data_IF_554985119237
#
_entry.id   IF_554985119237
#
_cell.length_a   1.000
_cell.length_b   1.000
_cell.length_c   1.000
_cell.angle_alpha   90.00
_cell.angle_beta   90.00
_cell.angle_gamma   90.00
#
_symmetry.space_group_name_H-M   'P 1'
#
loop_
_entity.id
_entity.type
_entity.pdbx_description
1 polymer ?
#
# COMPACT_ATOMS: atom_id res chain seq x y z
N UNK A 1 11.43 -33.96 26.78
CA UNK A 1 12.71 -33.50 25.93
C UNK A 1 11.82 -32.14 25.48
N UNK A 2 13.28 -31.47 25.71
CA UNK A 2 12.84 -30.40 25.38
C UNK A 2 13.56 -30.52 24.00
N UNK A 3 12.83 -29.30 23.17
CA UNK A 3 13.57 -29.48 22.00
C UNK A 3 13.91 -27.83 21.93
N UNK A 4 15.31 -28.24 21.87
CA UNK A 4 16.29 -27.26 21.36
C UNK A 4 15.86 -25.88 20.17
N UNK A 5 15.14 -25.19 20.55
CA UNK A 5 14.43 -24.11 19.31
C UNK A 5 15.99 -23.69 18.84
N UNK A 6 16.09 -23.52 17.26
CA UNK A 6 17.66 -22.87 16.91
C UNK A 6 17.68 -21.81 17.38
N UNK A 7 18.36 -21.30 18.14
CA UNK A 7 18.84 -19.83 18.20
C UNK A 7 18.94 -19.25 16.92
N UNK A 8 17.84 -18.01 17.12
CA UNK A 8 18.14 -17.13 16.38
C UNK A 8 19.27 -16.29 16.31
N UNK A 9 20.14 -16.68 14.92
CA UNK A 9 21.86 -15.96 15.54
C UNK A 9 21.18 -14.35 14.97
N UNK A 10 20.21 -13.68 14.48
CA UNK A 10 20.44 -12.60 13.62
C UNK A 10 19.72 -11.72 14.98
N UNK A 11 18.70 -12.73 15.54
CA UNK A 11 18.41 -12.25 17.13
C UNK A 11 18.99 -11.40 18.16
N UNK A 12 19.95 -12.50 18.38
CA UNK A 12 21.29 -12.49 18.93
C UNK A 12 21.72 -10.66 18.23
N UNK A 13 22.40 -10.52 17.26
CA UNK A 13 22.63 -9.74 16.91
C UNK A 13 22.28 -8.10 16.93
N UNK A 14 20.98 -8.06 16.97
CA UNK A 14 19.56 -7.00 16.93
C UNK A 14 20.10 -7.14 18.47
N UNK A 15 19.70 -7.97 19.21
CA UNK A 15 20.13 -7.54 20.61
C UNK A 15 21.31 -7.12 21.35
N UNK A 16 22.69 -7.17 20.40
CA UNK A 16 23.96 -6.96 21.03
C UNK A 16 23.50 -5.72 20.74
N UNK A 17 23.28 -5.05 18.86
CA UNK A 17 23.17 -3.88 18.77
C UNK A 17 22.67 -3.12 19.38
N UNK A 18 21.15 -3.30 19.66
CA UNK A 18 20.46 -2.75 20.77
C UNK A 18 20.96 -2.17 22.19
N UNK A 19 21.91 -2.92 22.76
CA UNK A 19 22.34 -2.67 24.11
C UNK A 19 23.52 -1.52 24.31
N UNK A 20 23.98 -0.75 23.38
CA UNK A 20 24.80 0.67 23.83
C UNK A 20 23.46 1.73 23.55
N UNK A 21 22.47 1.35 22.89
CA UNK A 21 21.05 2.40 23.01
C UNK A 21 20.34 2.17 24.11
N UNK A 22 20.47 1.43 25.08
CA UNK A 22 19.41 1.07 25.92
C UNK A 22 19.63 2.31 26.86
N UNK A 23 20.82 2.80 27.18
CA UNK A 23 20.87 3.81 28.56
C UNK A 23 20.68 5.11 27.83
N UNK A 24 20.89 5.72 26.33
CA UNK A 24 20.13 6.57 26.19
C UNK A 24 18.95 6.86 25.55
N UNK A 25 17.99 5.64 25.18
CA UNK A 25 17.10 5.80 25.31
C UNK A 25 15.71 5.23 25.60
N UNK A 26 16.50 4.64 27.10
CA UNK A 26 15.64 4.30 27.95
C UNK A 26 15.00 2.49 27.56
N UNK A 27 15.50 2.04 26.57
CA UNK A 27 14.94 0.20 26.68
C UNK A 27 15.25 -0.05 27.34
N UNK A 28 13.98 -1.29 27.13
CA UNK A 28 13.91 -2.43 28.31
C UNK A 28 13.98 -3.52 27.21
N UNK A 29 15.19 -4.19 26.82
CA UNK A 29 15.17 -4.94 25.89
C UNK A 29 14.57 -6.46 26.36
N UNK A 30 14.19 -6.86 27.82
CA UNK A 30 13.32 -7.52 28.15
C UNK A 30 11.82 -7.80 27.35
N UNK A 31 11.53 -6.43 26.85
CA UNK A 31 10.09 -6.45 26.65
C UNK A 31 10.29 -6.69 24.95
N UNK A 32 11.64 -7.16 24.50
CA UNK A 32 11.53 -6.88 23.33
C UNK A 32 10.60 -8.30 22.84
N UNK A 33 9.30 -7.81 21.46
CA UNK A 33 8.75 -9.02 21.17
C UNK A 33 8.79 -8.43 19.76
N UNK A 34 8.12 -9.23 18.95
CA UNK A 34 7.35 -9.07 17.25
C UNK A 34 6.56 -7.77 17.47
N UNK A 35 6.72 -7.11 16.78
CA UNK A 35 5.52 -5.85 16.17
C UNK A 35 4.16 -5.94 15.34
N UNK A 36 4.96 -7.22 13.87
CA UNK A 36 4.08 -7.34 13.19
C UNK A 36 4.58 -8.32 12.40
N UNK A 37 3.91 -9.32 11.54
CA UNK A 37 4.02 -10.66 10.81
C UNK A 37 3.95 -9.87 9.31
N UNK A 38 4.86 -9.77 8.66
CA UNK A 38 5.10 -9.46 6.92
C UNK A 38 4.85 -9.80 6.26
N UNK A 39 4.49 -9.95 5.12
CA UNK A 39 5.00 -10.64 3.80
C UNK A 39 6.68 -10.75 2.95
N UNK A 40 7.08 -9.84 3.96
CA UNK A 40 8.67 -9.49 3.61
C UNK A 40 9.78 -10.19 4.39
N UNK A 41 10.81 -9.94 3.76
CA UNK A 41 12.04 -10.97 5.02
C UNK A 41 12.31 -10.09 6.07
N UNK A 42 11.75 -8.46 6.01
CA UNK A 42 12.13 -7.90 7.25
C UNK A 42 10.87 -7.93 8.42
N UNK A 43 11.31 -8.18 9.45
CA UNK A 43 11.12 -8.08 10.85
C UNK A 43 10.76 -7.11 11.37
N UNK A 44 9.87 -6.55 11.96
CA UNK A 44 9.67 -5.67 13.34
C UNK A 44 9.45 -6.21 14.44
N UNK A 45 10.23 -5.41 15.24
CA UNK A 45 10.20 -5.61 16.93
C UNK A 45 9.24 -4.69 17.62
N UNK A 46 9.03 -4.57 19.20
CA UNK A 46 8.44 -3.60 19.62
C UNK A 46 9.54 -3.82 20.84
N UNK A 47 9.94 -2.35 21.25
CA UNK A 47 10.81 -2.24 22.66
C UNK A 47 10.08 -1.37 23.14
N UNK A 48 10.00 -1.94 24.81
CA UNK A 48 9.55 -0.63 25.41
C UNK A 48 10.23 0.11 25.89
N UNK A 49 10.33 1.53 26.15
CA UNK A 49 11.16 2.54 26.93
C UNK A 49 10.24 3.60 28.38
N UNK A 50 11.16 2.98 29.05
CA UNK A 50 10.94 4.18 30.63
C UNK A 50 11.66 4.06 31.32
N UNK A 51 12.49 5.09 32.27
CA UNK A 51 13.38 5.70 32.82
C UNK A 51 12.51 7.24 32.88
N UNK A 52 13.20 7.91 33.84
CA UNK A 52 13.61 9.29 33.87
C UNK A 52 14.43 9.80 32.68
N UNK A 53 14.06 10.59 32.15
CA UNK A 53 14.32 11.72 30.72
C UNK A 53 15.10 12.50 31.54
N UNK A 54 16.49 11.86 31.10
CA UNK A 54 18.03 13.20 30.93
C UNK A 54 17.60 14.34 30.64
N UNK A 55 17.43 15.52 31.28
CA UNK A 55 17.70 16.66 30.75
C UNK A 55 16.16 17.31 29.88
N UNK A 56 15.25 16.82 30.44
CA UNK A 56 14.24 17.33 29.73
C UNK A 56 13.66 16.46 28.33
N UNK A 57 14.40 15.66 27.75
CA UNK A 57 13.55 14.69 26.72
C UNK A 57 12.48 13.70 27.86
N UNK A 58 11.04 14.10 26.94
CA UNK A 58 10.26 12.63 27.14
C UNK A 58 11.02 11.42 26.84
N UNK A 59 11.08 10.70 26.96
CA UNK A 59 11.36 8.97 26.17
C UNK A 59 10.50 8.82 25.48
N UNK A 60 9.55 8.35 24.14
CA UNK A 60 8.80 7.79 23.93
C UNK A 60 8.28 6.31 24.91
N UNK A 61 7.02 6.19 24.75
CA UNK A 61 6.94 4.59 25.73
C UNK A 61 7.50 3.67 24.84
N UNK A 62 7.58 3.13 23.83
CA UNK A 62 8.19 2.37 23.22
C UNK A 62 8.62 2.82 21.59
N UNK A 63 9.61 1.87 21.26
CA UNK A 63 10.23 2.20 20.12
C UNK A 63 10.15 0.68 18.76
N UNK A 64 9.74 0.99 17.74
CA UNK A 64 10.49 0.05 16.29
C UNK A 64 11.44 -0.71 16.28
N UNK A 65 11.54 -1.67 16.20
CA UNK A 65 13.05 -2.08 15.76
C UNK A 65 12.86 -2.96 14.29
N UNK A 66 13.41 -2.33 13.47
CA UNK A 66 13.32 -3.01 11.77
C UNK A 66 14.59 -4.28 11.74
N UNK A 67 14.19 -5.13 11.62
CA UNK A 67 15.41 -5.77 10.89
C UNK A 67 15.20 -6.32 9.43
N UNK A 68 16.40 -5.78 8.72
CA UNK A 68 16.38 -5.99 7.42
C UNK A 68 17.83 -6.40 7.11
N UNK A 69 17.73 -8.56 6.58
CA UNK A 69 18.38 -8.93 6.34
C UNK A 69 19.70 -8.24 5.53
N UNK A 70 20.71 -7.66 5.03
CA UNK A 70 21.76 -7.30 3.94
C UNK A 70 21.38 -8.45 3.00
N UNK A 71 21.52 -9.88 2.79
CA UNK A 71 21.22 -10.86 1.79
C UNK A 71 20.00 -10.71 1.20
N UNK A 72 18.79 -10.40 1.45
CA UNK A 72 17.60 -10.04 0.67
C UNK A 72 17.40 -9.39 1.32
N UNK A 73 17.53 -7.82 2.06
CA UNK A 73 16.98 -6.70 1.62
C UNK A 73 17.67 -5.48 1.95
N UNK A 74 17.86 -4.45 1.46
CA UNK A 74 18.07 -2.80 1.69
C UNK A 74 17.19 -2.00 2.30
N UNK A 75 17.87 -1.61 3.35
CA UNK A 75 17.24 -0.76 4.24
C UNK A 75 17.39 1.03 3.59
N UNK A 76 18.42 1.04 2.93
CA UNK A 76 19.06 2.21 2.31
C UNK A 76 17.24 2.93 1.44
N UNK A 77 16.89 2.81 0.92
CA UNK A 77 15.16 2.64 0.27
C UNK A 77 14.49 3.41 0.94
N UNK A 78 14.46 2.44 2.59
CA UNK A 78 13.25 2.81 3.38
C UNK A 78 13.95 4.20 4.06
N UNK A 79 15.42 4.69 4.56
CA UNK A 79 15.97 5.67 4.72
C UNK A 79 15.62 6.81 4.22
N UNK A 80 15.63 6.63 2.88
CA UNK A 80 15.64 7.51 1.89
C UNK A 80 14.50 8.04 1.75
N UNK A 81 13.40 7.28 1.74
CA UNK A 81 11.99 7.63 1.44
C UNK A 81 11.61 8.43 2.34
N UNK A 82 11.82 7.45 3.66
CA UNK A 82 11.20 8.43 5.21
C UNK A 82 11.95 9.62 5.82
N UNK A 83 13.33 10.21 4.95
CA UNK A 83 13.21 11.71 5.16
C UNK A 83 12.73 12.33 4.00
N UNK A 84 12.86 11.78 2.57
CA UNK A 84 11.78 12.51 1.66
C UNK A 84 10.39 12.66 1.97
N UNK A 85 9.38 11.98 2.61
CA UNK A 85 8.42 12.40 3.06
C UNK A 85 7.97 13.04 4.22
N UNK A 86 9.01 13.11 5.10
CA UNK A 86 9.02 14.07 6.42
C UNK A 86 9.23 15.30 5.95
N UNK A 87 10.00 15.78 4.84
CA UNK A 87 10.30 16.79 4.53
C UNK A 87 9.33 17.51 3.48
N UNK A 88 8.08 16.90 3.52
CA UNK A 88 6.52 16.97 3.09
C UNK A 88 5.59 17.42 4.57
N UNK A 89 6.33 17.00 5.36
CA UNK A 89 5.35 17.29 6.65
C UNK A 89 4.30 15.90 6.57
N UNK A 90 4.51 14.93 6.13
CA UNK A 90 3.56 13.30 5.88
C UNK A 90 4.74 12.71 7.58
N UNK A 91 3.91 12.15 8.13
CA UNK A 91 4.13 11.26 9.12
C UNK A 91 4.63 9.78 8.87
N UNK A 92 6.22 9.95 8.77
CA UNK A 92 6.80 8.62 8.62
C UNK A 92 7.39 8.26 10.26
N UNK A 93 7.31 6.30 10.07
CA UNK A 93 8.43 6.53 11.58
C UNK A 93 9.44 7.12 11.25
N UNK A 94 10.28 8.26 12.63
CA UNK A 94 11.61 8.87 12.65
C UNK A 94 12.56 7.76 12.86
N UNK A 95 14.04 8.46 12.01
CA UNK A 95 14.78 7.18 12.22
C UNK A 95 15.82 7.56 13.62
N UNK A 96 15.50 6.98 14.54
CA UNK A 96 16.59 7.15 15.98
C UNK A 96 17.34 6.90 15.77
N UNK A 97 17.94 5.64 15.31
CA UNK A 97 19.27 4.83 15.01
C UNK A 97 19.06 4.14 13.55
N UNK A 98 20.26 3.88 13.62
CA UNK A 98 20.42 3.13 12.35
C UNK A 98 21.90 2.28 12.37
N UNK A 99 22.08 1.21 11.90
CA UNK A 99 23.24 0.28 11.25
C UNK A 99 23.04 -0.30 9.98
N UNK A 100 23.14 0.71 8.83
CA UNK A 100 22.48 0.01 7.62
C UNK A 100 23.36 -1.04 6.98
N UNK A 101 24.73 -1.45 7.54
CA UNK A 101 25.46 -2.47 7.00
C UNK A 101 24.56 -3.78 7.60
N UNK A 102 24.50 -3.93 8.65
CA UNK A 102 23.61 -4.71 9.23
C UNK A 102 22.34 -4.93 9.34
N UNK A 103 21.77 -3.98 8.52
CA UNK A 103 20.44 -3.86 8.16
C UNK A 103 19.31 -3.47 9.66
N UNK A 104 19.82 -2.43 10.76
CA UNK A 104 18.94 -2.32 11.72
C UNK A 104 18.78 -1.51 12.10
N UNK A 105 17.71 -0.83 12.05
CA UNK A 105 16.94 0.17 12.93
C UNK A 105 16.28 0.76 13.65
N UNK A 106 16.71 1.69 14.50
CA UNK A 106 15.49 1.97 15.71
C UNK A 106 14.54 2.92 15.28
N UNK A 107 13.29 2.87 15.14
CA UNK A 107 12.23 3.42 14.88
C UNK A 107 11.61 4.13 15.74
N UNK A 108 10.46 5.87 15.29
CA UNK A 108 9.67 5.66 16.60
C UNK A 108 8.42 5.41 16.35
N UNK A 109 7.76 4.58 17.33
CA UNK A 109 6.32 4.11 17.10
C UNK A 109 5.27 4.61 17.46
N UNK A 110 4.66 4.18 16.05
CA UNK A 110 2.93 5.13 15.82
C UNK A 110 1.88 3.83 17.03
N UNK A 111 2.04 3.45 17.62
CA UNK A 111 1.32 2.45 18.18
C UNK A 111 0.91 1.22 17.54
N UNK A 112 -0.55 0.65 17.67
CA UNK A 112 -0.79 -0.60 16.87
C UNK A 112 -2.20 -0.51 16.12
N UNK A 113 -3.17 0.84 16.18
CA UNK A 113 -4.33 1.10 15.50
C UNK A 113 -4.05 1.68 13.84
N UNK A 114 -4.21 0.78 13.25
CA UNK A 114 -3.88 0.99 11.77
C UNK A 114 -5.72 1.92 11.62
N UNK A 115 -5.70 2.78 10.05
CA UNK A 115 -7.09 2.96 9.78
C UNK A 115 -8.17 1.76 9.67
N UNK A 116 -7.50 0.30 9.44
CA UNK A 116 -8.24 -0.83 9.06
C UNK A 116 -9.08 -1.26 10.52
N UNK A 117 -8.02 -1.16 11.99
CA UNK A 117 -8.74 -1.56 13.34
C UNK A 117 -9.34 -0.20 13.09
N UNK A 118 -9.18 1.19 13.08
CA UNK A 118 -9.84 2.04 13.55
C UNK A 118 -11.47 2.18 13.00
N UNK A 119 -11.61 1.33 11.54
CA UNK A 119 -12.38 1.89 11.09
C UNK A 119 -14.08 0.51 11.35
N UNK A 120 -13.02 -0.42 12.04
CA UNK A 120 -14.03 -1.43 12.67
C UNK A 120 -15.01 -0.89 14.16
N UNK A 121 -14.25 0.10 14.73
CA UNK A 121 -14.63 0.90 15.75
C UNK A 121 -16.11 1.62 15.61
N UNK A 122 -17.19 1.28 17.08
CA UNK A 122 -18.20 2.32 16.39
C UNK A 122 -18.09 3.27 17.00
N UNK A 123 -18.69 4.33 15.99
CA UNK A 123 -18.44 5.91 16.68
C UNK A 123 -17.30 6.56 15.78
N UNK A 124 -16.44 5.64 14.81
CA UNK A 124 -15.22 6.76 14.34
C UNK A 124 -15.14 7.73 13.66
N UNK A 125 -14.98 8.73 13.38
CA UNK A 125 -15.38 9.84 12.69
C UNK A 125 -14.50 9.38 10.93
N UNK A 126 -15.19 8.69 10.22
CA UNK A 126 -14.32 8.21 9.29
C UNK A 126 -14.29 9.07 8.02
N UNK A 127 -14.92 10.42 7.95
CA UNK A 127 -14.55 12.14 7.23
C UNK A 127 -13.55 12.25 8.01
N UNK A 128 -13.40 12.27 8.83
CA UNK A 128 -11.89 13.07 9.38
C UNK A 128 -10.69 12.25 8.86
N UNK A 129 -10.73 10.59 9.23
CA UNK A 129 -9.58 9.97 9.09
C UNK A 129 -9.28 9.70 7.39
N UNK A 130 -10.31 9.70 6.56
CA UNK A 130 -10.09 10.30 5.41
C UNK A 130 -10.02 11.21 4.60
N UNK A 131 -10.36 12.38 5.04
CA UNK A 131 -10.12 14.00 4.85
C UNK A 131 -8.26 14.13 5.37
N UNK A 132 -7.18 13.36 6.44
CA UNK A 132 -6.40 13.69 6.84
C UNK A 132 -5.82 12.31 5.92
N UNK A 133 -5.90 11.70 5.20
CA UNK A 133 -5.91 10.94 4.32
C UNK A 133 -5.15 11.64 3.19
N UNK A 134 -6.25 12.16 2.26
CA UNK A 134 -6.07 12.76 1.59
C UNK A 134 -5.18 14.10 1.20
N UNK A 135 -5.32 14.68 2.59
CA UNK A 135 -4.57 16.05 2.94
C UNK A 135 -2.86 15.42 2.86
N UNK A 136 -2.39 13.96 3.84
CA UNK A 136 -1.26 13.79 3.45
C UNK A 136 -1.19 13.32 2.42
N UNK A 137 -1.67 12.27 1.30
CA UNK A 137 -1.34 12.21 -0.19
C UNK A 137 -1.14 12.70 -0.59
N UNK A 138 -1.50 14.28 -0.44
CA UNK A 138 -1.19 15.42 -1.70
C UNK A 138 0.13 15.92 -1.29
N UNK A 139 0.75 16.03 0.32
CA UNK A 139 1.65 16.30 0.28
C UNK A 139 2.80 14.88 0.10
N UNK A 140 2.53 13.76 0.12
CA UNK A 140 3.55 12.66 -0.39
C UNK A 140 3.51 13.15 -2.03
N UNK A 141 2.64 13.61 -2.99
CA UNK A 141 2.66 13.54 -4.36
C UNK A 141 3.63 14.97 -4.44
N UNK A 142 3.38 16.06 -3.24
CA UNK A 142 4.34 17.13 -3.61
C UNK A 142 5.54 16.93 -3.09
N UNK A 143 6.71 15.78 -3.64
CA UNK A 143 7.77 15.44 -3.03
C UNK A 143 8.26 15.21 -4.70
N UNK A 144 9.82 15.63 -4.33
CA UNK A 144 10.17 15.79 -5.26
C UNK A 144 11.50 14.48 -5.34
N UNK A 145 11.37 13.42 -5.72
CA UNK A 145 12.41 12.44 -5.13
C UNK A 145 13.76 12.64 -6.94
N UNK A 146 13.45 13.55 -7.60
CA UNK A 146 14.81 13.46 -8.66
C UNK A 146 14.32 11.82 -9.44
N UNK A 147 15.70 11.90 -9.39
CA UNK A 147 16.62 10.05 -10.23
C UNK A 147 16.60 9.54 -9.62
N UNK A 148 16.01 9.23 -8.02
CA UNK A 148 16.10 8.45 -7.45
C UNK A 148 15.23 7.31 -7.00
N UNK A 149 13.84 7.59 -7.13
CA UNK A 149 13.07 6.96 -7.55
C UNK A 149 12.99 6.19 -8.88
N UNK A 150 12.64 4.70 -9.23
CA UNK A 150 12.52 4.15 -10.22
C UNK A 150 10.89 4.45 -10.90
N UNK A 151 10.75 4.82 -12.02
CA UNK A 151 9.91 4.45 -12.74
C UNK A 151 8.84 3.73 -12.55
N UNK A 152 7.48 3.93 -12.38
CA UNK A 152 6.55 3.06 -12.19
C UNK A 152 5.64 2.82 -14.23
N UNK A 153 7.10 2.51 -15.08
CA UNK A 153 6.62 2.24 -16.45
C UNK A 153 5.71 1.11 -16.99
N UNK A 154 5.56 1.11 -18.79
CA UNK A 154 5.07 0.32 -19.22
C UNK A 154 5.61 -1.27 -18.97
N UNK A 155 6.68 -1.79 -18.48
CA UNK A 155 6.91 -2.54 -18.25
C UNK A 155 6.62 -3.69 -16.61
N UNK A 156 7.03 -2.46 -15.32
CA UNK A 156 6.47 -2.79 -14.79
C UNK A 156 4.65 -3.53 -14.45
N UNK A 157 3.99 -2.09 -14.95
CA UNK A 157 2.65 -2.75 -15.65
C UNK A 157 2.49 -3.33 -15.89
N UNK A 158 3.05 -4.11 -16.63
CA UNK A 158 2.74 -5.23 -17.69
C UNK A 158 3.08 -6.28 -16.89
N UNK A 159 4.12 -6.50 -16.41
CA UNK A 159 4.28 -7.53 -15.53
C UNK A 159 3.25 -7.60 -14.33
N UNK A 160 2.93 -6.90 -13.66
CA UNK A 160 2.12 -6.46 -12.49
C UNK A 160 0.56 -6.92 -13.03
N UNK A 161 -0.05 -6.70 -14.20
CA UNK A 161 -1.17 -7.16 -14.96
C UNK A 161 -1.25 -8.48 -15.20
N UNK A 162 0.05 -9.03 -15.91
CA UNK A 162 0.17 -10.62 -15.88
C UNK A 162 -0.05 -11.64 -15.02
N UNK A 163 -0.20 -11.19 -13.67
CA UNK A 163 -0.51 -11.93 -12.36
C UNK A 163 -1.57 -12.56 -12.29
N UNK A 164 -2.62 -11.57 -13.35
CA UNK A 164 -3.75 -12.16 -13.09
C UNK A 164 -4.61 -13.01 -14.02
N UNK A 165 -4.06 -13.19 -15.89
CA UNK A 165 -3.75 -14.96 -16.42
C UNK A 165 -3.43 -15.94 -15.43
N UNK A 166 -1.57 -15.43 -15.12
CA UNK A 166 -1.27 -16.99 -14.56
C UNK A 166 -1.71 -17.30 -13.20
N UNK A 167 -2.09 -16.62 -12.31
CA UNK A 167 -2.54 -17.28 -10.85
C UNK A 167 -3.83 -16.87 -10.88
N UNK A 168 -4.82 -15.59 -11.22
CA UNK A 168 -6.21 -15.45 -10.84
C UNK A 168 -6.92 -16.61 -12.12
N UNK A 169 -6.58 -16.64 -12.89
CA UNK A 169 -7.43 -17.24 -13.96
C UNK A 169 -7.02 -18.94 -14.44
N UNK A 170 -6.01 -18.90 -14.02
CA UNK A 170 -4.92 -20.26 -14.49
C UNK A 170 -4.86 -20.77 -12.93
N UNK A 171 -4.96 -20.46 -11.96
CA UNK A 171 -4.43 -21.55 -10.86
C UNK A 171 -5.83 -21.17 -9.97
N UNK A 172 -6.28 -19.79 -9.30
CA UNK A 172 -7.61 -19.55 -9.13
C UNK A 172 -8.88 -20.06 -9.33
N UNK A 173 -9.15 -19.86 -10.53
CA UNK A 173 -10.16 -20.57 -11.27
C UNK A 173 -10.04 -22.10 -12.59
N UNK A 174 -8.90 -22.39 -12.72
CA UNK A 174 -8.57 -23.47 -13.14
C UNK A 174 -8.94 -23.12 -14.45
N UNK A 175 -9.36 -21.81 -14.85
CA UNK A 175 -9.16 -21.49 -16.56
C UNK A 175 -8.01 -21.15 -17.22
N UNK A 176 -7.45 -21.86 -17.79
CA UNK A 176 -6.30 -21.29 -18.73
C UNK A 176 -7.16 -20.59 -20.21
N UNK A 177 -6.91 -19.23 -20.21
CA UNK A 177 -7.31 -18.50 -21.26
C UNK A 177 -6.73 -19.20 -22.46
N UNK A 178 -7.34 -19.11 -23.52
CA UNK A 178 -7.83 -19.21 -24.88
C UNK A 178 -6.82 -18.46 -25.84
N UNK A 179 -6.30 -18.43 -26.61
CA UNK A 179 -5.76 -17.76 -27.23
C UNK A 179 -6.72 -16.36 -28.03
N UNK A 180 -7.42 -16.97 -28.54
CA UNK A 180 -8.69 -15.43 -28.46
C UNK A 180 -8.71 -14.74 -26.73
N UNK A 181 -8.78 -15.47 -25.81
CA UNK A 181 -8.91 -14.77 -24.58
C UNK A 181 -7.57 -13.80 -24.39
N UNK A 182 -6.08 -14.65 -24.28
CA UNK A 182 -4.95 -14.05 -24.39
C UNK A 182 -4.94 -12.41 -25.40
N UNK A 183 -5.49 -12.33 -25.96
CA UNK A 183 -5.50 -11.23 -27.14
C UNK A 183 -6.38 -10.31 -26.94
N UNK A 184 -7.35 -10.40 -26.05
CA UNK A 184 -8.47 -9.54 -25.08
C UNK A 184 -7.94 -9.06 -23.86
N UNK A 185 -6.79 -10.16 -23.32
CA UNK A 185 -6.14 -9.03 -22.51
C UNK A 185 -4.35 -8.59 -22.34
N UNK A 186 -4.58 -8.87 -23.39
CA UNK A 186 -3.36 -8.18 -24.16
C UNK A 186 -3.65 -6.58 -24.53
N UNK A 187 -4.77 -7.07 -25.17
CA UNK A 187 -5.57 -5.08 -25.85
C UNK A 187 -5.70 -4.55 -24.54
N UNK A 188 -6.33 -5.27 -23.35
CA UNK A 188 -6.76 -4.15 -22.58
C UNK A 188 -6.32 -3.89 -21.59
N UNK A 189 -4.88 -4.94 -21.11
CA UNK A 189 -3.05 -4.01 -20.54
C UNK A 189 -2.90 -3.19 -21.32
N UNK A 190 -2.65 -3.33 -22.72
CA UNK A 190 -2.12 -2.40 -23.86
C UNK A 190 -2.90 -0.97 -23.57
N UNK A 191 -3.78 -0.52 -23.24
CA UNK A 191 -5.22 0.57 -23.02
C UNK A 191 -4.94 0.98 -21.84
N UNK A 192 -5.17 0.33 -20.50
CA UNK A 192 -4.07 0.44 -19.30
C UNK A 192 -3.21 1.07 -19.30
N UNK A 193 -2.39 0.62 -19.41
CA UNK A 193 -0.78 1.06 -19.83
C UNK A 193 -0.87 2.71 -20.60
N UNK A 194 -1.29 2.86 -21.31
CA UNK A 194 -1.35 4.28 -22.41
C UNK A 194 -2.23 5.10 -21.47
N UNK A 195 -3.13 4.48 -20.91
CA UNK A 195 -3.43 5.46 -20.05
C UNK A 195 -2.68 5.91 -18.27
N UNK A 196 -2.50 4.78 -17.87
CA UNK A 196 -1.08 5.17 -16.85
C UNK A 196 -0.40 6.01 -16.65
N UNK A 197 0.60 5.71 -18.16
CA UNK A 197 1.55 6.40 -18.73
C UNK A 197 1.26 7.82 -18.77
N UNK A 198 0.14 7.88 -19.21
CA UNK A 198 -0.07 9.56 -20.01
C UNK A 198 -0.79 10.45 -19.08
N UNK A 199 -0.72 9.72 -17.64
CA UNK A 199 -1.01 10.96 -16.33
C UNK A 199 0.50 11.43 -15.97
N UNK A 200 0.04 12.61 -15.27
CA UNK A 200 1.23 13.38 -14.46
C UNK A 200 1.76 12.43 -13.80
N UNK A 201 3.09 12.02 -13.69
CA UNK A 201 3.84 11.52 -12.69
C UNK A 201 4.49 11.94 -12.00
N UNK A 202 3.92 11.33 -10.59
CA UNK A 202 4.09 12.12 -9.24
C UNK A 202 5.21 10.93 -8.02
N UNK A 203 5.41 11.23 -6.83
CA UNK A 203 5.65 10.05 -6.45
C UNK A 203 4.48 9.17 -5.49
N UNK A 204 4.67 7.83 -6.12
CA UNK A 204 3.63 6.39 -5.61
C UNK A 204 3.79 6.02 -4.35
N UNK A 205 3.11 5.73 -3.37
CA UNK A 205 3.41 4.67 -2.45
C UNK A 205 3.04 3.54 -2.79
N UNK A 206 2.45 3.28 -3.71
CA UNK A 206 2.19 1.56 -4.46
C UNK A 206 1.24 0.85 -3.29
N UNK A 207 1.02 1.10 -1.83
CA UNK A 207 0.58 0.43 -0.97
C UNK A 207 0.14 1.49 0.23
N UNK A 208 -0.99 2.85 -0.36
CA UNK A 208 -1.35 3.85 0.20
C UNK A 208 -2.87 3.61 0.40
N UNK A 209 -2.98 2.23 1.30
CA UNK A 209 -4.20 1.66 2.09
C UNK A 209 -4.57 1.78 3.59
N UNK A 210 -5.56 1.18 4.25
CA UNK A 210 -6.11 1.42 5.15
C UNK A 210 -5.14 0.27 6.49
N UNK A 211 -4.59 -0.49 5.87
CA UNK A 211 -3.60 -1.37 6.96
C UNK A 211 -2.60 -0.58 6.79
N UNK A 212 -1.83 0.35 6.05
CA UNK A 212 -0.42 1.14 6.06
C UNK A 212 -0.98 2.07 6.90
N UNK A 213 -2.00 2.76 6.76
CA UNK A 213 -2.39 4.16 7.67
C UNK A 213 -2.38 3.54 9.08
N UNK A 214 -1.60 4.36 9.78
CA UNK A 214 -1.70 4.33 11.33
C UNK A 214 -2.36 5.70 12.06
N UNK A 215 -3.06 5.70 12.66
CA UNK A 215 -4.00 6.74 13.30
C UNK A 215 -3.19 7.43 14.42
N UNK A 216 -2.79 8.47 14.12
CA UNK A 216 -1.92 9.40 15.28
C UNK A 216 -2.94 9.95 15.88
N UNK A 217 -2.13 10.50 17.38
CA UNK A 217 -2.86 11.25 18.13
C UNK A 217 -2.36 12.78 18.16
N UNK A 218 -3.00 14.14 18.28
CA UNK A 218 -2.40 15.27 18.29
C UNK A 218 -1.29 15.23 18.95
N UNK A 219 -0.15 15.84 19.12
CA UNK A 219 -0.33 17.40 17.96
C UNK A 219 0.32 16.68 16.40
N UNK A 220 0.74 15.18 16.21
CA UNK A 220 1.04 14.65 14.97
C UNK A 220 -0.07 14.64 14.19
N UNK A 221 0.65 14.90 13.09
CA UNK A 221 -0.31 14.55 11.64
C UNK A 221 -0.73 14.02 11.33
N UNK A 222 -1.84 13.19 11.38
CA UNK A 222 -2.66 11.81 11.25
C UNK A 222 -2.61 11.93 9.68
N UNK A 223 -2.85 10.56 8.72
CA UNK A 223 -2.17 9.60 9.58
C UNK A 223 -0.82 9.17 9.43
N UNK A 224 -0.37 8.46 10.18
CA UNK A 224 1.20 7.97 10.20
C UNK A 224 1.09 6.72 8.98
N UNK A 225 2.41 7.15 7.93
CA UNK A 225 2.02 6.25 7.02
C UNK A 225 3.78 5.50 7.08
N UNK A 226 3.08 3.89 6.74
CA UNK A 226 4.25 2.91 6.60
C UNK A 226 4.21 2.24 5.20
N UNK A 227 5.42 1.38 5.20
CA UNK A 227 5.46 0.62 3.83
C UNK A 227 5.65 1.17 2.75
N UNK A 228 6.28 2.75 2.76
CA UNK A 228 6.64 3.44 1.59
C UNK A 228 8.10 2.60 0.84
N UNK A 229 8.60 2.28 1.08
CA UNK A 229 10.45 1.86 0.90
C UNK A 229 10.19 1.02 -0.60
N UNK A 230 9.12 0.86 -1.11
CA UNK A 230 8.86 0.64 -2.79
C UNK A 230 8.37 1.69 -3.41
N UNK A 231 8.11 3.02 -2.98
CA UNK A 231 7.79 4.13 -3.87
C UNK A 231 8.39 4.28 -4.67
N UNK A 232 7.59 4.78 -6.16
CA UNK A 232 7.91 4.57 -7.59
C UNK A 232 7.23 6.15 -8.03
N UNK A 233 8.17 6.71 -9.03
CA UNK A 233 7.39 7.67 -10.22
C UNK A 233 6.57 6.86 -10.98
N UNK A 234 5.32 7.53 -10.83
CA UNK A 234 4.21 6.94 -11.12
C UNK A 234 2.68 7.33 -11.47
N UNK A 235 1.80 6.97 -11.61
CA UNK A 235 0.72 7.82 -11.80
C UNK A 235 -0.22 8.48 -10.91
N UNK A 236 -0.55 9.72 -10.95
CA UNK A 236 -1.34 10.71 -10.13
C UNK A 236 -2.22 10.22 -9.15
N UNK A 237 -3.01 9.34 -10.54
CA UNK A 237 -4.53 8.63 -9.56
C UNK A 237 -4.19 7.17 -8.63
N UNK A 238 -2.97 6.44 -8.63
CA UNK A 238 -2.81 5.35 -8.28
C UNK A 238 -2.96 5.26 -6.78
N UNK A 239 -2.52 6.15 -5.84
CA UNK A 239 -2.72 5.81 -4.60
C UNK A 239 -3.86 6.14 -4.05
N UNK A 240 -4.56 7.25 -4.80
CA UNK A 240 -5.95 7.63 -4.13
C UNK A 240 -6.81 6.63 -4.72
N UNK A 241 -6.87 5.74 -5.87
CA UNK A 241 -7.90 4.30 -6.02
C UNK A 241 -7.09 3.61 -4.93
N UNK A 242 -5.82 3.50 -4.42
CA UNK A 242 -5.70 2.62 -3.65
C UNK A 242 -6.19 2.59 -2.59
N UNK A 243 -6.94 3.85 -1.98
CA UNK A 243 -7.60 4.68 -0.95
C UNK A 243 -8.84 4.05 -1.06
N UNK A 244 -9.15 4.60 -2.00
CA UNK A 244 -10.60 4.83 -2.52
C UNK A 244 -11.22 3.21 -2.49
N UNK A 245 -10.76 2.57 -3.24
CA UNK A 245 -11.27 1.23 -4.04
C UNK A 245 -9.95 -0.05 -3.28
N UNK A 246 -9.89 0.59 -1.82
CA UNK A 246 -9.31 -0.37 -0.92
C UNK A 246 -9.53 -2.19 -1.17
N UNK A 247 -8.41 -3.24 -1.03
CA UNK A 247 -8.84 -4.53 -1.24
C UNK A 247 -9.80 -5.11 0.36
N UNK A 248 -9.47 -4.27 1.25
CA UNK A 248 -9.77 -4.54 2.73
C UNK A 248 -11.49 -3.85 3.02
N UNK A 249 -11.48 -2.89 2.16
CA UNK A 249 -12.74 -1.65 2.90
C UNK A 249 -13.56 -1.40 1.58
N UNK A 250 -14.74 -1.69 1.49
CA UNK A 250 -15.72 -1.34 0.59
C UNK A 250 -16.71 0.07 1.10
N UNK A 251 -16.14 0.69 0.03
CA UNK A 251 -17.39 2.54 0.19
C UNK A 251 -18.49 2.34 -0.73
N UNK A 252 -19.49 2.90 -0.88
CA UNK A 252 -20.50 3.29 -1.61
C UNK A 252 -19.67 4.15 -2.81
N UNK A 253 -20.21 3.98 -3.93
CA UNK A 253 -19.62 4.74 -5.38
C UNK A 253 -19.83 6.42 -4.98
N UNK A 254 -20.61 7.04 -4.37
CA UNK A 254 -21.23 8.71 -4.12
C UNK A 254 -20.15 8.80 -2.92
N UNK A 255 -19.56 7.97 -2.02
CA UNK A 255 -18.87 8.53 -1.31
C UNK A 255 -17.60 8.22 -1.64
N UNK A 256 -16.81 7.39 -2.44
CA UNK A 256 -15.29 7.53 -3.28
C UNK A 256 -15.65 8.48 -4.43
N UNK A 257 -17.28 8.78 -4.99
CA UNK A 257 -16.63 10.45 -5.76
C UNK A 257 -16.33 11.60 -4.76
N UNK A 258 -17.23 11.84 -4.17
CA UNK A 258 -17.08 12.83 -3.15
C UNK A 258 -15.72 13.28 -2.35
N UNK A 259 -15.17 11.65 -2.12
CA UNK A 259 -13.33 12.27 -1.81
C UNK A 259 -12.71 12.14 -2.86
N UNK A 260 -13.32 11.69 -3.75
CA UNK A 260 -11.97 12.00 -5.53
C UNK A 260 -12.07 13.50 -5.78
N UNK A 261 -13.23 14.18 -5.82
CA UNK A 261 -13.85 15.52 -5.80
C UNK A 261 -13.36 16.00 -4.81
N UNK A 262 -13.05 15.39 -3.95
CA UNK A 262 -12.20 16.57 -2.47
C UNK A 262 -10.77 16.47 -2.67
N UNK A 263 -10.01 15.42 -3.06
CA UNK A 263 -8.55 15.49 -3.31
C UNK A 263 -8.43 16.18 -4.80
N UNK A 264 -9.14 16.29 -5.54
CA UNK A 264 -8.55 17.09 -6.73
C UNK A 264 -8.88 18.28 -6.72
N UNK A 265 -9.65 18.72 -5.79
CA UNK A 265 -9.65 20.13 -5.20
C UNK A 265 -8.32 20.86 -4.35
N UNK A 266 -8.16 19.76 -3.58
CA UNK A 266 -7.20 20.17 -2.86
C UNK A 266 -5.63 20.06 -3.81
N UNK A 267 -5.85 18.91 -4.73
CA UNK A 267 -4.40 18.54 -5.62
C UNK A 267 -4.67 20.49 -6.34
N UNK A 268 -5.26 20.74 -7.39
CA UNK A 268 -5.43 21.91 -7.60
C UNK A 268 -5.20 22.99 -6.81
N UNK A 269 -5.46 23.51 -5.94
CA UNK A 269 -5.12 24.30 -5.09
C UNK A 269 -3.73 24.35 -5.02
N UNK A 270 -2.90 23.37 -4.45
CA UNK A 270 -1.51 23.38 -4.29
C UNK A 270 -0.67 23.44 -5.63
N UNK A 271 -1.33 23.63 -6.79
CA UNK A 271 -0.38 23.10 -7.91
C UNK A 271 0.14 21.93 -8.07
N UNK A 272 -0.75 20.39 -7.51
CA UNK A 272 -0.38 19.13 -8.10
C UNK A 272 -0.88 19.20 -10.30
N UNK A 273 -0.28 18.48 -10.44
CA UNK A 273 -1.16 18.41 -12.27
C UNK A 273 -1.85 17.51 -12.43
N UNK A 274 -3.04 17.66 -11.50
CA UNK A 274 -4.67 16.91 -11.91
C UNK A 274 -5.01 17.78 -13.39
N UNK A 275 -5.59 16.65 -14.00
CA UNK A 275 -6.49 16.66 -14.88
C UNK A 275 -7.95 18.12 -14.57
N UNK A 276 -7.97 19.40 -15.55
CA UNK A 276 -8.65 20.61 -15.07
C UNK A 276 -9.76 20.23 -15.65
N UNK A 277 -10.61 19.20 -15.96
CA UNK A 277 -11.82 18.65 -15.93
C UNK A 277 -11.89 17.36 -15.07
N UNK A 278 -13.32 17.24 -13.71
CA UNK A 278 -13.00 16.34 -12.95
C UNK A 278 -13.81 15.18 -13.77
N UNK A 279 -14.04 14.59 -14.58
CA UNK A 279 -14.49 13.89 -15.72
C UNK A 279 -13.67 13.13 -16.21
N UNK A 280 -12.72 13.97 -16.67
CA UNK A 280 -10.97 13.20 -17.28
C UNK A 280 -10.40 12.77 -16.23
N UNK A 281 -10.33 13.26 -14.55
CA UNK A 281 -9.41 12.63 -13.54
C UNK A 281 -10.41 11.55 -13.32
N UNK A 282 -11.85 11.53 -12.73
CA UNK A 282 -12.46 10.42 -12.46
C UNK A 282 -11.86 9.20 -13.69
N UNK A 283 -12.40 9.34 -14.65
CA UNK A 283 -11.84 8.33 -15.66
C UNK A 283 -10.68 7.37 -15.33
N UNK A 284 -9.47 8.48 -15.11
CA UNK A 284 -8.32 8.39 -14.58
C UNK A 284 -7.85 7.21 -13.68
N UNK A 285 -8.67 7.84 -12.77
CA UNK A 285 -8.81 7.29 -11.80
C UNK A 285 -9.55 5.79 -11.80
N UNK A 286 -10.61 5.59 -12.66
CA UNK A 286 -11.44 4.37 -12.90
C UNK A 286 -10.42 3.30 -13.42
N UNK A 287 -9.96 4.30 -14.75
CA UNK A 287 -9.15 2.96 -15.53
C UNK A 287 -7.41 2.47 -14.81
N UNK A 288 -6.68 3.52 -13.92
CA UNK A 288 -6.16 3.09 -13.00
C UNK A 288 -6.35 1.86 -11.84
N UNK A 289 -7.67 2.36 -11.31
CA UNK A 289 -8.75 1.13 -10.51
C UNK A 289 -8.58 0.05 -10.91
N UNK A 290 -9.04 -0.51 -12.31
CA UNK A 290 -9.20 -1.57 -13.06
C UNK A 290 -7.56 -2.12 -13.08
N UNK A 291 -6.39 -1.72 -13.37
CA UNK A 291 -5.27 -1.58 -13.60
C UNK A 291 -4.82 -2.46 -12.12
N UNK A 292 -5.16 -2.36 -11.01
CA UNK A 292 -4.71 -2.19 -9.92
C UNK A 292 -5.49 -3.38 -9.44
N UNK A 293 -6.45 -3.45 -9.65
CA UNK A 293 -7.71 -4.71 -9.40
C UNK A 293 -7.39 -5.84 -10.15
N UNK A 294 -6.42 -5.72 -11.08
CA UNK A 294 -6.09 -7.26 -11.94
C UNK A 294 -4.95 -7.36 -11.50
N UNK A 295 -3.98 -6.66 -10.96
CA UNK A 295 -3.01 -6.72 -10.19
C UNK A 295 -3.12 -7.18 -8.88
N UNK A 296 -3.94 -6.98 -8.12
CA UNK A 296 -4.42 -7.46 -6.71
C UNK A 296 -4.93 -9.10 -6.72
N UNK A 297 -6.18 -9.31 -7.78
CA UNK A 297 -6.73 -10.38 -8.19
C UNK A 297 -5.54 -11.54 -8.71
N UNK A 298 -4.50 -11.12 -9.46
CA UNK A 298 -3.09 -12.37 -9.34
C UNK A 298 -2.69 -12.21 -7.96
N UNK A 299 -2.20 -11.14 -7.44
CA UNK A 299 -1.20 -11.30 -6.12
C UNK A 299 -1.70 -12.16 -4.96
N UNK A 300 -3.12 -11.74 -4.90
CA UNK A 300 -3.80 -12.46 -4.21
C UNK A 300 -3.85 -13.88 -3.90
N UNK A 301 -4.11 -14.43 -5.48
CA UNK A 301 -4.02 -15.44 -5.89
C UNK A 301 -2.60 -16.46 -5.65
N UNK A 302 -1.53 -15.84 -6.14
CA UNK A 302 0.12 -16.03 -5.94
C UNK A 302 0.37 -16.38 -4.52
N UNK A 303 -0.08 -15.21 -3.76
CA UNK A 303 -0.20 -15.24 -1.97
C UNK A 303 -0.52 -16.59 -1.36
N UNK A 304 -1.52 -17.23 -1.97
CA UNK A 304 -2.24 -18.57 -1.60
C UNK A 304 -1.76 -19.59 -2.28
N UNK A 305 -1.05 -19.22 -3.56
CA UNK A 305 -1.02 -20.96 -3.91
C UNK A 305 0.69 -21.16 -4.06
N UNK A 306 1.67 -19.99 -4.13
CA UNK A 306 2.99 -19.68 -4.22
C UNK A 306 3.51 -19.91 -2.60
N UNK A 307 2.59 -19.38 -2.27
CA UNK A 307 3.00 -18.60 0.04
C UNK A 307 2.45 -19.52 0.63
N UNK A 308 1.28 -20.12 -0.12
CA UNK A 308 0.19 -20.77 1.88
C UNK A 308 -0.51 -20.15 2.49
N UNK A 309 -0.39 -18.33 1.85
CA UNK A 309 -0.74 -17.29 2.63
C UNK A 309 -2.31 -17.57 2.33
N UNK A 310 -3.81 -18.31 2.73
CA UNK A 310 -4.90 -18.47 2.18
C UNK A 310 -5.84 -17.39 2.63
N UNK A 311 -5.69 -16.58 3.81
CA UNK A 311 -5.89 -15.51 4.10
C UNK A 311 -6.78 -14.62 2.82
N UNK A 312 -5.70 -14.23 1.73
CA UNK A 312 -5.89 -13.73 1.08
C UNK A 312 -7.26 -14.00 0.04
N UNK A 313 -7.77 -15.22 -0.23
CA UNK A 313 -8.41 -15.57 -0.85
C UNK A 313 -9.89 -14.76 -0.37
N UNK A 314 -10.58 -14.15 0.97
CA UNK A 314 -11.56 -13.82 1.25
C UNK A 314 -11.51 -12.60 0.98
N UNK A 315 -10.26 -11.72 0.27
CA UNK A 315 -10.92 -10.43 -0.05
C UNK A 315 -10.78 -10.31 -1.65
N UNK A 316 -10.55 -11.91 -2.30
CA UNK A 316 -10.94 -11.43 -3.49
C UNK A 316 -11.95 -10.95 -4.41
N UNK A 317 -13.60 -11.60 -3.81
CA UNK A 317 -14.79 -10.81 -4.33
C UNK A 317 -15.05 -9.70 -4.14
N UNK A 318 -14.11 -8.71 -3.05
CA UNK A 318 -14.52 -7.35 -3.23
C UNK A 318 -13.53 -6.69 -3.89
N UNK A 319 -12.56 -7.25 -4.75
CA UNK A 319 -11.29 -6.50 -5.55
C UNK A 319 -12.33 -7.05 -6.90
N UNK A 320 -13.14 -7.85 -7.18
CA UNK A 320 -13.62 -8.55 -8.53
C UNK A 320 -15.03 -7.74 -8.92
N UNK A 321 -15.39 -7.16 -7.24
CA UNK A 321 -16.69 -6.20 -7.69
C UNK A 321 -16.18 -4.95 -8.28
N UNK A 322 -15.29 -4.12 -7.96
CA UNK A 322 -14.26 -3.04 -8.58
C UNK A 322 -13.76 -3.45 -9.38
N UNK A 323 -13.58 -4.77 -10.25
CA UNK A 323 -13.05 -4.96 -11.81
C UNK A 323 -14.39 -4.97 -11.98
N UNK A 324 -15.05 -5.49 -12.16
CA UNK A 324 -16.27 -5.91 -12.86
C UNK A 324 -16.90 -4.35 -13.25
N UNK A 325 -17.27 -3.29 -12.02
CA UNK A 325 -18.15 -2.18 -12.21
C UNK A 325 -17.40 -1.22 -13.15
N UNK A 326 -15.83 -1.46 -13.36
CA UNK A 326 -15.14 -0.45 -14.40
C UNK A 326 -15.34 -1.23 -15.98
N UNK A 327 -15.27 -2.36 -16.14
CA UNK A 327 -15.57 -3.41 -17.19
C UNK A 327 -16.58 -3.12 -18.10
N UNK A 328 -17.46 -3.06 -16.98
CA UNK A 328 -19.06 -2.92 -17.17
C UNK A 328 -19.56 -1.21 -17.33
N UNK A 329 -18.88 -0.63 -17.19
CA UNK A 329 -19.10 0.90 -17.08
C UNK A 329 -18.23 1.47 -18.75
N UNK A 330 -17.45 0.77 -18.83
CA UNK A 330 -16.41 1.46 -19.73
C UNK A 330 -16.58 0.61 -21.40
N UNK A 331 -17.16 1.04 -22.34
CA UNK A 331 -17.60 -0.18 -23.94
C UNK A 331 -16.13 0.05 -24.16
N UNK A 332 -14.97 0.51 -23.78
CA UNK A 332 -13.82 0.43 -24.00
C UNK A 332 -12.88 -0.62 -23.50
N UNK A 333 -13.97 -1.61 -22.79
CA UNK A 333 -13.59 -3.10 -21.90
C UNK A 333 -14.29 -3.79 -22.10
N UNK A 334 -14.99 -3.82 -23.39
CA UNK A 334 -16.38 -4.55 -23.47
C UNK A 334 -16.13 -5.98 -23.44
N UNK A 335 -14.94 -6.31 -24.23
CA UNK A 335 -14.54 -7.82 -24.80
C UNK A 335 -13.76 -8.10 -23.39
N UNK A 336 -12.97 -7.67 -22.29
CA UNK A 336 -13.09 -8.06 -20.72
C UNK A 336 -13.97 -8.37 -20.07
N UNK A 337 -15.22 -7.68 -20.30
CA UNK A 337 -16.47 -8.04 -19.12
C UNK A 337 -16.77 -9.27 -19.76
N UNK A 338 -17.17 -9.49 -20.99
CA UNK A 338 -17.60 -10.81 -22.17
C UNK A 338 -16.65 -11.97 -21.39
N UNK A 339 -15.31 -11.85 -20.94
CA UNK A 339 -14.60 -12.66 -20.90
C UNK A 339 -14.71 -12.88 -19.27
N UNK A 340 -14.93 -11.90 -18.47
CA UNK A 340 -15.20 -12.08 -17.31
C UNK A 340 -16.22 -12.70 -16.83
N UNK A 341 -17.37 -12.52 -17.38
CA UNK A 341 -18.71 -12.97 -17.44
C UNK A 341 -18.22 -14.39 -17.75
N UNK A 342 -17.56 -14.95 -18.86
CA UNK A 342 -17.81 -16.47 -18.82
C UNK A 342 -17.28 -17.36 -18.01
N UNK A 343 -15.63 -16.65 -17.23
CA UNK A 343 -14.91 -16.94 -16.61
C UNK A 343 -15.77 -17.39 -15.47
N UNK A 344 -16.57 -16.86 -14.92
CA UNK A 344 -17.63 -16.63 -13.52
C UNK A 344 -18.74 -16.72 -13.33
N UNK A 345 -19.05 -17.68 -14.94
CA UNK A 345 -20.29 -18.19 -14.92
C UNK A 345 -21.60 -17.32 -15.04
N UNK A 346 -21.29 -15.91 -14.95
CA UNK A 346 -21.81 -14.84 -14.96
C UNK A 346 -23.03 -14.58 -16.29
N UNK A 347 -24.57 -15.04 -16.06
CA UNK A 347 -25.44 -14.30 -17.32
C UNK A 347 -25.44 -13.09 -17.43
N UNK A 348 -24.68 -12.48 -18.35
CA UNK A 348 -25.04 -11.30 -19.09
C UNK A 348 -26.25 -10.61 -18.59
N UNK A 349 -26.27 -9.40 -17.84
CA UNK A 349 -27.35 -8.92 -17.85
C UNK A 349 -27.37 -7.82 -18.49
N UNK A 350 -28.48 -8.03 -19.86
CA UNK A 350 -29.00 -7.09 -20.95
C UNK A 350 -30.01 -6.46 -20.22
N UNK A 351 -29.04 -5.00 -19.93
CA UNK A 351 -30.07 -3.88 -19.86
C UNK A 351 -30.71 -3.28 -21.01
N UNK A 352 -32.16 -3.30 -20.69
CA UNK A 352 -33.15 -2.85 -21.72
C UNK A 352 -32.92 -1.05 -21.18
N UNK A 353 -31.91 -0.62 -22.06
CA UNK A 353 -32.21 0.94 -22.11
C UNK A 353 -34.06 1.34 -23.09
N UNK A 354 -34.27 1.36 -22.45
CA UNK A 354 -35.57 2.48 -23.15
C UNK A 354 -35.80 3.72 -23.10
#
# INVERSE_FOLDING_TARGET
MTRDCPIDERLELLRSWLQPLSTPYGLQLETLRPASSDASFRRYFRVDAGGAAQQGQRHAASYVVMDAPPTHEDCRPFVHIAQLLARQGVSTPEIIAGDIEKGFLLLSDFGTTTYADALMQPGVDIAALYGDALTALVRLQQAQPGATLPPYDEQRLLSEMRLFPDWYLARHLSKEPTANERRVLEASFARLIEAATSQSQVLVHRDYHCRNLMVLPPPQHNPGVLDFQDAVVGPITYDLVSLLRDAYVEWPEAQQLDWAARYWEIARSVGLPVPERFDTFWRDLEWMGLQRSLKVLGIFARLCYRDGKTRYLADLPLVLRHTLRVVERYSAFSELARLLDRVHERTAQTGFTF
#
